data_IF_949879137327
#
_entry.id   IF_949879137327
#
_cell.length_a   1.000
_cell.length_b   1.000
_cell.length_c   1.000
_cell.angle_alpha   90.00
_cell.angle_beta   90.00
_cell.angle_gamma   90.00
#
_symmetry.space_group_name_H-M   'P 1'
#
loop_
_entity.id
_entity.type
_entity.pdbx_description
1 polymer ?
#
# COMPACT_ATOMS: atom_id res chain seq x y z
N UNK A 1 -21.16 29.63 48.09
CA UNK A 1 -20.11 28.93 48.50
C UNK A 1 -18.75 30.38 48.69
N UNK A 2 -18.26 30.46 49.41
CA UNK A 2 -17.70 31.84 50.10
C UNK A 2 -16.16 31.98 49.84
N UNK A 3 -15.66 32.59 48.70
CA UNK A 3 -14.38 32.78 48.30
C UNK A 3 -13.15 32.96 49.31
N UNK A 4 -13.62 33.32 50.51
CA UNK A 4 -13.02 33.23 51.76
C UNK A 4 -12.21 31.71 52.13
N UNK A 5 -13.03 30.66 51.65
CA UNK A 5 -12.77 29.19 52.29
C UNK A 5 -11.79 28.80 51.42
N UNK A 6 -11.94 29.07 50.11
CA UNK A 6 -10.64 28.45 49.01
C UNK A 6 -9.28 29.30 48.96
N UNK A 7 -9.73 30.37 49.32
CA UNK A 7 -8.31 31.02 49.87
C UNK A 7 -7.52 29.94 50.75
N UNK A 8 -8.00 29.85 52.15
CA UNK A 8 -7.28 28.85 53.26
C UNK A 8 -7.21 27.71 52.54
N UNK A 9 -7.74 27.18 51.92
CA UNK A 9 -7.01 25.77 51.61
C UNK A 9 -6.27 25.63 50.51
N UNK A 10 -5.59 27.03 49.95
CA UNK A 10 -4.45 27.31 48.79
C UNK A 10 -3.74 27.18 49.76
N UNK A 11 -3.77 28.40 51.15
CA UNK A 11 -2.32 28.97 51.95
C UNK A 11 -2.04 27.35 52.34
N UNK A 12 -3.38 26.51 52.75
CA UNK A 12 -2.99 25.13 53.54
C UNK A 12 -2.48 24.36 52.97
N UNK A 13 -2.65 24.19 51.70
CA UNK A 13 -1.80 23.22 50.66
C UNK A 13 -0.50 23.33 50.28
N UNK A 14 -0.12 24.76 50.17
CA UNK A 14 0.97 25.46 49.95
C UNK A 14 1.93 25.12 51.08
N UNK A 15 1.53 25.92 52.42
CA UNK A 15 2.20 25.30 53.13
C UNK A 15 2.62 24.05 53.57
N UNK A 16 2.02 22.89 53.37
CA UNK A 16 2.37 21.52 53.22
C UNK A 16 3.07 21.00 52.45
N UNK A 17 3.15 21.90 51.24
CA UNK A 17 3.89 21.56 50.11
C UNK A 17 5.40 21.94 50.63
N UNK A 18 5.17 23.14 50.96
CA UNK A 18 6.84 23.66 51.51
C UNK A 18 7.13 23.18 52.65
N UNK A 19 6.74 22.44 53.53
CA UNK A 19 6.99 21.63 54.51
C UNK A 19 7.43 19.94 54.42
N UNK A 20 7.20 19.61 53.41
CA UNK A 20 7.69 18.40 52.69
C UNK A 20 8.84 18.71 52.40
N UNK A 21 9.71 17.63 52.77
CA UNK A 21 11.43 17.62 52.73
C UNK A 21 11.79 17.52 50.96
N UNK A 22 12.83 17.92 50.74
CA UNK A 22 12.51 18.14 49.10
C UNK A 22 13.12 16.66 48.85
N UNK A 23 12.15 15.88 48.11
CA UNK A 23 12.45 14.39 47.77
C UNK A 23 13.89 14.48 46.80
N UNK A 24 14.63 14.14 47.32
CA UNK A 24 16.02 14.16 46.61
C UNK A 24 16.22 12.61 45.76
N UNK A 25 15.57 13.17 44.55
CA UNK A 25 15.33 12.29 43.40
C UNK A 25 17.11 11.32 43.01
N UNK A 26 16.98 10.28 43.28
CA UNK A 26 18.11 9.44 42.83
C UNK A 26 19.21 10.13 42.00
N UNK A 27 20.40 10.08 42.47
CA UNK A 27 21.36 10.87 41.27
C UNK A 27 21.09 10.13 39.88
N UNK A 28 20.67 9.06 40.30
CA UNK A 28 20.48 7.89 39.01
C UNK A 28 19.45 7.68 38.24
N UNK A 29 18.00 8.82 38.63
CA UNK A 29 16.46 8.80 38.48
C UNK A 29 17.35 8.70 37.03
N UNK A 30 17.40 10.10 36.46
CA UNK A 30 17.28 10.60 35.03
C UNK A 30 17.92 9.89 34.14
N UNK A 31 19.40 9.12 34.42
CA UNK A 31 20.46 7.89 33.69
C UNK A 31 19.10 6.74 33.70
N UNK A 32 18.74 6.40 34.35
CA UNK A 32 17.43 5.30 34.44
C UNK A 32 15.98 5.53 33.25
N UNK A 33 16.02 6.42 33.80
CA UNK A 33 14.18 7.20 32.70
C UNK A 33 14.94 7.20 31.09
N UNK A 34 15.96 7.63 30.85
CA UNK A 34 16.46 7.88 30.02
C UNK A 34 16.76 6.25 29.49
N UNK A 35 17.33 5.70 30.12
CA UNK A 35 17.88 4.22 29.54
C UNK A 35 16.75 3.54 29.21
N UNK A 36 15.69 3.80 30.30
CA UNK A 36 14.12 2.81 29.68
C UNK A 36 13.73 3.64 28.26
N UNK A 37 14.09 4.94 28.28
CA UNK A 37 13.10 5.56 27.09
C UNK A 37 13.92 5.06 25.64
N UNK A 38 14.85 5.18 26.06
CA UNK A 38 15.86 4.62 24.47
C UNK A 38 15.74 3.41 24.74
N UNK A 39 15.59 2.52 25.51
CA UNK A 39 15.46 1.21 25.43
C UNK A 39 13.87 1.14 24.28
N UNK A 40 13.08 1.76 24.69
CA UNK A 40 11.40 1.86 24.02
C UNK A 40 11.72 2.21 22.64
N UNK A 41 12.62 3.86 22.34
CA UNK A 41 12.93 4.35 20.88
C UNK A 41 13.22 3.42 19.75
N UNK A 42 14.88 2.60 20.72
CA UNK A 42 15.37 1.71 19.46
C UNK A 42 14.38 0.57 19.18
N UNK A 43 13.29 -0.04 20.12
CA UNK A 43 12.12 -1.15 19.78
C UNK A 43 11.52 -0.37 18.85
N UNK A 44 11.41 0.77 18.62
CA UNK A 44 10.13 1.73 17.97
C UNK A 44 11.43 2.17 16.67
N UNK A 45 12.17 1.85 16.75
CA UNK A 45 12.66 2.13 15.30
C UNK A 45 11.75 1.58 13.83
N UNK A 46 10.94 2.63 13.57
CA UNK A 46 9.92 2.14 12.03
C UNK A 46 10.91 1.83 10.93
N UNK A 47 11.84 0.51 11.02
CA UNK A 47 12.39 -0.31 10.13
C UNK A 47 11.03 0.25 9.03
N UNK A 48 11.62 0.90 8.18
CA UNK A 48 10.82 1.44 6.83
C UNK A 48 10.71 0.10 6.34
N UNK A 49 9.94 -0.83 6.40
CA UNK A 49 9.45 -2.00 5.05
C UNK A 49 8.67 -1.48 3.94
N UNK A 50 9.55 -1.66 2.61
CA UNK A 50 8.73 -1.54 1.88
C UNK A 50 7.98 -2.69 1.41
N UNK A 51 6.47 -1.81 1.32
CA UNK A 51 5.18 -2.88 1.08
C UNK A 51 5.57 -4.21 0.45
N UNK A 52 6.11 -3.82 -0.68
CA UNK A 52 6.46 -5.09 -1.90
C UNK A 52 7.86 -4.99 -2.01
N UNK A 53 8.96 -6.33 -2.01
CA UNK A 53 10.05 -6.21 -1.86
C UNK A 53 10.61 -6.00 -3.10
N UNK A 54 12.19 -5.47 -3.98
CA UNK A 54 12.42 -5.21 -4.92
C UNK A 54 12.13 -6.47 -5.78
N UNK A 55 12.44 -7.48 -5.49
CA UNK A 55 12.53 -9.14 -6.08
C UNK A 55 10.85 -8.62 -6.77
N UNK A 56 10.01 -9.02 -5.69
CA UNK A 56 8.66 -8.58 -6.46
C UNK A 56 8.18 -7.66 -7.55
N UNK A 57 8.55 -6.24 -7.59
CA UNK A 57 8.40 -5.29 -8.69
C UNK A 57 9.31 -5.70 -9.89
N UNK A 58 10.24 -6.58 -9.47
CA UNK A 58 11.07 -7.11 -11.03
C UNK A 58 10.06 -8.45 -11.34
N UNK A 59 8.97 -9.28 -10.95
CA UNK A 59 8.04 -10.23 -10.99
C UNK A 59 7.24 -9.34 -12.25
N UNK A 60 6.78 -8.67 -11.08
CA UNK A 60 5.63 -7.54 -12.08
C UNK A 60 6.22 -7.28 -13.05
N UNK A 61 7.11 -6.41 -13.32
CA UNK A 61 7.35 -6.20 -14.45
C UNK A 61 7.57 -6.66 -15.62
N UNK A 62 8.20 -7.94 -15.37
CA UNK A 62 8.62 -9.03 -16.39
C UNK A 62 7.28 -9.54 -16.88
N UNK A 63 6.36 -10.26 -15.86
CA UNK A 63 5.14 -10.99 -16.47
C UNK A 63 4.14 -9.59 -17.15
N UNK A 64 4.77 -8.20 -17.06
CA UNK A 64 3.86 -7.60 -17.92
C UNK A 64 4.65 -7.54 -19.17
N UNK A 65 5.63 -7.63 -19.75
CA UNK A 65 6.38 -7.32 -20.54
C UNK A 65 6.00 -8.94 -21.11
N UNK A 66 5.86 -9.91 -20.38
CA UNK A 66 5.31 -11.28 -21.08
C UNK A 66 3.97 -10.97 -21.42
N UNK A 67 3.14 -10.70 -21.29
CA UNK A 67 2.09 -10.18 -21.81
C UNK A 67 1.65 -9.94 -22.82
N UNK A 68 2.82 -8.51 -23.06
CA UNK A 68 2.69 -7.20 -24.14
C UNK A 68 3.70 -8.00 -24.96
N UNK A 69 4.52 -9.35 -24.99
CA UNK A 69 5.38 -9.94 -26.39
C UNK A 69 4.32 -11.40 -26.58
N UNK A 70 3.18 -11.55 -26.19
CA UNK A 70 2.28 -12.73 -25.64
C UNK A 70 1.39 -12.14 -26.83
N UNK A 71 0.73 -10.86 -26.58
CA UNK A 71 -0.27 -9.83 -26.69
C UNK A 71 -0.05 -9.86 -28.37
N UNK A 72 1.50 -9.41 -28.60
CA UNK A 72 1.72 -9.15 -30.28
C UNK A 72 1.82 -10.14 -30.78
N UNK A 73 1.89 -11.30 -30.39
CA UNK A 73 2.06 -12.30 -31.19
C UNK A 73 0.50 -12.96 -31.78
N UNK A 74 -0.18 -12.68 -30.78
CA UNK A 74 -1.55 -12.63 -31.24
C UNK A 74 -2.64 -11.90 -32.46
N UNK A 75 -1.62 -11.07 -32.71
CA UNK A 75 -2.42 -9.83 -33.50
C UNK A 75 -1.88 -10.52 -35.32
N UNK A 76 -2.76 -10.96 -35.91
CA UNK A 76 -3.36 -11.63 -36.93
C UNK A 76 -2.32 -10.38 -37.96
N UNK A 77 -1.57 -10.76 -39.06
CA UNK A 77 -0.57 -9.36 -39.77
C UNK A 77 -1.43 -8.54 -40.97
N UNK A 78 -2.83 -8.96 -41.01
CA UNK A 78 -3.47 -8.81 -42.17
C UNK A 78 -4.52 -7.36 -41.74
N UNK A 79 -4.67 -6.95 -40.89
CA UNK A 79 -5.68 -6.44 -40.41
C UNK A 79 -5.48 -5.13 -41.25
N UNK A 80 -5.92 -4.81 -42.25
CA UNK A 80 -7.00 -3.71 -42.71
C UNK A 80 -8.20 -3.15 -42.49
N UNK A 81 -8.39 -2.24 -41.22
CA UNK A 81 -9.65 -1.61 -41.34
C UNK A 81 -11.04 -2.36 -40.43
N UNK A 82 -11.01 -2.47 -39.40
CA UNK A 82 -12.18 -2.75 -38.65
C UNK A 82 -13.14 -2.61 -39.15
N UNK A 83 -13.77 -2.45 -40.42
CA UNK A 83 -14.89 -1.62 -41.08
C UNK A 83 -15.32 -3.33 -41.58
N UNK A 84 -14.79 -4.06 -42.45
CA UNK A 84 -15.08 -4.96 -43.46
C UNK A 84 -15.60 -6.34 -42.70
N UNK A 85 -15.05 -6.76 -41.57
CA UNK A 85 -14.98 -8.08 -40.80
C UNK A 85 -16.38 -8.48 -40.44
N UNK A 86 -17.66 -7.28 -40.03
CA UNK A 86 -18.56 -7.70 -39.87
C UNK A 86 -19.73 -8.75 -40.57
N UNK A 87 -19.17 -9.42 -41.79
CA UNK A 87 -20.01 -10.44 -42.80
C UNK A 87 -19.70 -11.40 -43.22
N UNK A 88 -19.05 -12.29 -42.18
CA UNK A 88 -18.91 -14.39 -42.74
C UNK A 88 -18.43 -14.60 -41.40
N UNK A 89 -19.75 -14.53 -40.83
CA UNK A 89 -19.44 -15.88 -39.83
C UNK A 89 -20.26 -16.97 -40.91
N UNK A 90 -19.34 -18.35 -40.99
CA UNK A 90 -19.94 -19.35 -41.33
C UNK A 90 -20.16 -19.86 -40.29
N UNK A 91 -21.21 -20.68 -39.91
CA UNK A 91 -21.68 -21.36 -38.83
C UNK A 91 -21.06 -23.29 -39.10
N UNK A 92 -20.51 -23.37 -40.18
CA UNK A 92 -20.03 -24.71 -40.06
C UNK A 92 -19.03 -25.42 -39.10
N UNK A 93 -18.49 -24.19 -38.60
CA UNK A 93 -17.13 -24.24 -37.98
C UNK A 93 -17.25 -24.74 -36.15
N UNK A 94 -18.73 -24.67 -35.58
CA UNK A 94 -18.89 -24.38 -34.55
C UNK A 94 -19.20 -26.18 -33.85
N UNK A 95 -19.43 -27.03 -35.37
CA UNK A 95 -19.74 -28.85 -35.12
C UNK A 95 -18.29 -29.25 -34.52
N UNK A 96 -17.13 -28.81 -34.73
CA UNK A 96 -15.66 -29.76 -34.69
C UNK A 96 -15.21 -29.27 -33.30
N UNK A 97 -15.79 -29.18 -32.94
CA UNK A 97 -15.29 -28.77 -30.89
C UNK A 97 -14.97 -30.09 -30.22
N UNK A 98 -13.78 -30.27 -30.35
CA UNK A 98 -13.46 -31.15 -29.07
C UNK A 98 -13.14 -30.29 -27.49
N UNK A 99 -14.06 -30.69 -26.83
CA UNK A 99 -13.58 -30.16 -25.71
C UNK A 99 -12.39 -30.01 -24.26
N UNK A 100 -11.10 -29.86 -25.16
CA UNK A 100 -9.88 -29.19 -24.67
C UNK A 100 -9.18 -28.72 -25.78
N UNK A 101 -10.15 -28.28 -26.39
CA UNK A 101 -9.21 -27.35 -27.73
C UNK A 101 -9.46 -25.91 -27.13
N UNK A 102 -8.67 -25.34 -26.63
CA UNK A 102 -8.47 -24.01 -25.90
C UNK A 102 -8.76 -22.98 -27.36
N UNK A 103 -9.15 -22.93 -28.08
CA UNK A 103 -9.36 -22.25 -29.31
C UNK A 103 -9.63 -20.78 -29.10
N UNK A 104 -9.65 -20.19 -27.92
CA UNK A 104 -10.16 -19.10 -27.93
C UNK A 104 -9.45 -18.06 -28.64
N UNK A 105 -10.26 -17.53 -29.44
CA UNK A 105 -9.93 -16.48 -30.50
C UNK A 105 -10.46 -15.30 -29.44
N UNK A 106 -9.72 -14.86 -28.49
CA UNK A 106 -9.76 -13.50 -28.11
C UNK A 106 -9.45 -12.21 -28.81
N UNK A 107 -10.46 -11.42 -28.93
CA UNK A 107 -10.81 -10.65 -29.48
C UNK A 107 -9.43 -8.88 -29.08
N UNK A 108 -9.32 -8.46 -29.90
CA UNK A 108 -8.09 -7.63 -29.98
C UNK A 108 -8.25 -6.23 -28.57
N UNK A 109 -9.91 -6.20 -28.73
CA UNK A 109 -10.67 -5.49 -27.54
C UNK A 109 -10.54 -6.14 -26.55
N UNK A 110 -10.27 -7.25 -26.39
CA UNK A 110 -10.13 -7.58 -24.99
C UNK A 110 -8.71 -7.71 -24.14
N UNK A 111 -7.82 -7.71 -25.57
CA UNK A 111 -6.27 -7.85 -25.59
C UNK A 111 -5.94 -6.46 -24.71
N UNK A 112 -6.64 -5.21 -25.74
CA UNK A 112 -5.76 -3.71 -25.09
C UNK A 112 -6.89 -3.62 -23.91
N UNK A 113 -8.19 -4.28 -23.64
CA UNK A 113 -8.92 -3.82 -22.23
C UNK A 113 -7.61 -4.46 -21.21
N UNK A 114 -7.02 -5.64 -20.66
CA UNK A 114 -6.69 -6.24 -20.43
C UNK A 114 -5.39 -5.04 -20.13
N UNK A 115 -4.39 -4.95 -21.20
CA UNK A 115 -3.55 -4.06 -20.84
C UNK A 115 -3.69 -2.53 -20.33
N UNK A 116 -4.48 -2.37 -20.77
CA UNK A 116 -5.45 -0.81 -20.12
C UNK A 116 -5.45 -0.68 -18.37
N UNK A 117 -6.18 -2.54 -18.37
CA UNK A 117 -6.56 -2.76 -17.13
C UNK A 117 -5.04 -2.60 -15.85
N UNK A 118 -4.49 -3.92 -16.67
CA UNK A 118 -3.20 -3.96 -15.94
C UNK A 118 -1.81 -2.70 -15.77
N UNK A 119 -2.02 -1.82 -16.54
CA UNK A 119 -1.36 -0.15 -16.40
C UNK A 119 -2.43 0.20 -14.91
N UNK A 120 -3.53 0.66 -15.34
CA UNK A 120 -4.36 1.18 -14.51
C UNK A 120 -3.97 0.95 -12.90
N UNK A 121 -4.13 -0.62 -12.71
CA UNK A 121 -3.65 -1.19 -11.45
C UNK A 121 -2.15 -0.78 -11.04
N UNK A 122 -1.73 -1.00 -12.25
CA UNK A 122 -0.03 -0.81 -11.81
C UNK A 122 0.49 1.09 -11.30
N UNK A 123 -0.56 1.81 -12.03
CA UNK A 123 -1.00 3.38 -11.24
C UNK A 123 -1.26 3.61 -10.22
N UNK A 124 -2.72 2.37 -10.00
CA UNK A 124 -2.87 3.13 -8.51
C UNK A 124 -2.10 2.13 -7.47
N UNK A 125 -1.65 1.10 -7.59
CA UNK A 125 -0.19 0.78 -6.55
C UNK A 125 0.60 1.71 -6.01
N UNK A 126 0.80 2.44 -7.23
CA UNK A 126 2.26 3.25 -6.75
C UNK A 126 1.40 4.76 -6.06
N UNK A 127 0.02 5.40 -6.47
CA UNK A 127 -0.59 5.99 -5.58
C UNK A 127 -0.95 5.75 -4.20
N UNK A 128 -1.07 4.54 -4.02
CA UNK A 128 -1.51 4.26 -2.90
C UNK A 128 -0.32 4.11 -1.72
N UNK A 129 1.16 3.90 -2.48
CA UNK A 129 2.07 3.23 -1.59
C UNK A 129 2.80 4.82 -1.64
N UNK A 130 2.39 5.87 -1.91
CA UNK A 130 2.68 7.50 -1.85
C UNK A 130 1.68 8.10 -0.62
N UNK A 131 0.78 7.52 -0.58
CA UNK A 131 -0.14 7.56 0.34
C UNK A 131 0.63 7.30 1.60
N UNK A 132 0.21 6.18 1.60
CA UNK A 132 0.72 5.18 3.41
C UNK A 132 2.04 5.71 3.23
N UNK A 133 3.23 6.43 2.36
CA UNK A 133 4.59 6.33 2.75
C UNK A 133 4.61 8.16 3.50
N UNK A 134 3.83 8.82 3.12
CA UNK A 134 3.37 9.82 3.54
C UNK A 134 3.04 10.04 5.06
N UNK A 135 2.11 9.22 5.49
CA UNK A 135 1.39 8.79 6.75
C UNK A 135 2.25 8.30 7.99
N UNK A 136 3.66 7.37 7.17
CA UNK A 136 5.06 7.24 8.29
C UNK A 136 5.78 7.74 9.04
N UNK A 137 5.87 9.09 7.47
CA UNK A 137 6.84 9.98 8.19
C UNK A 137 6.57 11.25 9.36
#
# INVERSE_FOLDING_TARGET
MSKKSTDKLDVFTRKIVKELPEEKVSLSFSKNVMASINALEVNETKVYKPLISKKVWFVIISSFIGLIIYGWKLIPEDQEGYLSEMSNINIGDILNYSPFDLNFKVSNITVYSFVFLALMISIQIIYFKHRIDKQYE
#
